data_IF_768366138009
#
_entry.id   IF_768366138009
#
_cell.length_a   1.000
_cell.length_b   1.000
_cell.length_c   1.000
_cell.angle_alpha   90.00
_cell.angle_beta   90.00
_cell.angle_gamma   90.00
#
_symmetry.space_group_name_H-M   'P 1'
#
loop_
_entity.id
_entity.type
_entity.pdbx_description
1 polymer ?
#
# COMPACT_ATOMS: atom_id res chain seq x y z
N UNK A 1 -4.63 16.25 -0.28
CA UNK A 1 -4.89 16.01 -1.53
C UNK A 1 -3.83 14.21 -2.07
N UNK A 2 -4.63 13.19 -1.57
CA UNK A 2 -3.83 12.09 -1.74
C UNK A 2 -3.24 12.28 -2.80
N UNK A 3 -1.26 11.91 -3.34
CA UNK A 3 -0.78 12.03 -4.19
C UNK A 3 0.10 10.51 -4.36
N UNK A 4 0.87 9.69 -5.06
CA UNK A 4 1.81 8.67 -5.04
C UNK A 4 2.71 9.34 -5.12
N UNK A 5 3.39 8.75 -4.16
CA UNK A 5 5.19 9.58 -4.11
C UNK A 5 5.96 8.76 -4.54
N UNK A 6 6.08 7.34 -4.17
CA UNK A 6 7.29 6.42 -5.25
C UNK A 6 6.14 5.40 -5.80
N UNK A 7 6.88 5.28 -6.93
CA UNK A 7 6.86 3.89 -7.51
C UNK A 7 7.84 2.92 -8.05
N UNK A 8 7.51 1.80 -7.46
CA UNK A 8 8.82 0.62 -7.80
C UNK A 8 7.94 -0.54 -8.87
N UNK A 9 8.96 -0.87 -9.86
CA UNK A 9 8.75 -2.40 -10.46
C UNK A 9 10.21 -2.96 -10.62
N UNK A 10 9.97 -3.82 -9.81
CA UNK A 10 10.64 -4.71 -9.31
C UNK A 10 11.52 -6.06 -10.22
N UNK A 11 10.12 -6.14 -11.18
CA UNK A 11 10.71 -7.57 -12.37
C UNK A 11 10.92 -6.90 -13.85
N UNK A 12 10.52 -5.41 -14.20
CA UNK A 12 10.73 -5.18 -15.08
C UNK A 12 9.54 -4.80 -15.82
N UNK A 13 8.53 -5.69 -15.88
CA UNK A 13 6.98 -5.86 -16.90
C UNK A 13 6.56 -4.51 -17.09
N UNK A 14 6.92 -3.44 -16.31
CA UNK A 14 6.34 -2.23 -16.79
C UNK A 14 5.07 -1.92 -16.00
N UNK A 15 4.74 -2.54 -15.11
CA UNK A 15 3.63 -2.48 -13.89
C UNK A 15 4.18 -2.37 -12.75
N UNK A 16 3.35 -1.66 -11.77
CA UNK A 16 3.35 -1.18 -10.39
C UNK A 16 3.71 -2.59 -9.47
N UNK A 17 4.77 -2.61 -8.86
CA UNK A 17 4.76 -3.97 -8.10
C UNK A 17 4.57 -3.05 -6.46
N UNK A 18 5.13 -1.68 -6.13
CA UNK A 18 4.63 -1.23 -5.27
C UNK A 18 4.52 0.65 -5.19
N UNK A 19 3.90 0.92 -4.19
CA UNK A 19 3.69 2.55 -4.15
C UNK A 19 3.42 2.55 -3.30
N UNK A 20 4.42 3.82 -2.68
CA UNK A 20 3.94 4.81 -1.82
C UNK A 20 2.70 5.93 -2.00
N UNK A 21 2.11 6.67 -0.63
CA UNK A 21 1.34 7.50 -0.85
C UNK A 21 1.28 8.51 0.38
N UNK A 22 0.96 9.45 -0.11
CA UNK A 22 0.90 10.82 1.03
C UNK A 22 -0.90 11.05 1.23
N UNK A 23 -1.26 10.70 1.89
CA UNK A 23 -3.01 10.82 2.24
C UNK A 23 -3.12 12.05 2.48
N UNK A 24 -2.80 12.94 3.26
CA UNK A 24 -3.04 14.29 3.59
C UNK A 24 -2.59 15.42 2.98
N UNK A 25 -1.05 15.24 2.24
CA UNK A 25 -0.53 16.09 1.55
C UNK A 25 0.07 17.16 2.03
N UNK A 26 1.07 16.63 3.23
CA UNK A 26 1.81 16.87 4.20
C UNK A 26 3.72 16.88 3.51
N UNK A 27 3.63 16.02 2.15
CA UNK A 27 5.14 15.45 2.19
C UNK A 27 5.92 14.40 2.68
N UNK A 28 5.34 14.12 3.54
CA UNK A 28 5.62 12.29 3.78
C UNK A 28 4.51 11.56 3.19
N UNK A 29 4.76 9.80 3.74
CA UNK A 29 4.16 8.64 3.17
C UNK A 29 3.30 8.40 4.33
N UNK A 30 1.86 8.08 3.86
CA UNK A 30 1.38 8.21 5.20
C UNK A 30 0.78 6.19 4.70
N UNK A 31 1.32 5.80 3.61
CA UNK A 31 1.03 4.25 3.71
C UNK A 31 1.44 3.75 2.27
N UNK A 32 1.44 2.63 2.14
CA UNK A 32 2.22 1.54 0.47
C UNK A 32 1.03 0.75 0.76
N UNK A 33 1.37 -0.14 -0.37
CA UNK A 33 0.58 -1.41 -1.32
C UNK A 33 1.80 -2.00 -1.60
N UNK A 34 1.53 -3.16 -1.87
CA UNK A 34 2.51 -4.08 -2.92
C UNK A 34 1.62 -4.71 -3.63
N UNK A 35 2.41 -5.46 -4.72
CA UNK A 35 1.99 -6.57 -5.61
C UNK A 35 3.20 -7.77 -5.62
N UNK A 36 3.13 -8.62 -4.52
CA UNK A 36 4.21 -9.37 -4.51
C UNK A 36 4.74 -11.01 -5.18
N UNK A 37 3.86 -11.14 -6.01
CA UNK A 37 3.49 -12.27 -6.57
C UNK A 37 3.50 -11.53 -8.43
N UNK A 38 3.57 -10.21 -8.59
CA UNK A 38 3.54 -9.71 -9.54
C UNK A 38 2.74 -10.33 -10.93
N UNK A 39 1.35 -10.39 -10.49
CA UNK A 39 0.59 -10.53 -11.38
C UNK A 39 -0.77 -9.23 -11.50
N UNK A 40 -0.29 -8.23 -11.02
CA UNK A 40 -0.91 -6.93 -11.60
C UNK A 40 -1.96 -6.41 -10.29
N UNK A 41 -2.32 -7.38 -9.55
CA UNK A 41 -3.45 -7.33 -8.20
C UNK A 41 -2.42 -7.02 -6.98
N UNK A 42 -3.23 -6.04 -6.44
CA UNK A 42 -1.94 -5.69 -5.23
C UNK A 42 -2.57 -6.98 -4.05
N UNK A 43 -1.58 -7.45 -3.48
CA UNK A 43 -1.66 -8.43 -2.41
C UNK A 43 -2.50 -7.86 -0.65
N UNK A 44 -1.50 -6.52 -0.27
CA UNK A 44 -1.54 -6.21 0.55
C UNK A 44 -1.30 -4.51 0.70
N UNK A 45 -2.02 -3.87 1.57
CA UNK A 45 -1.74 -2.38 1.54
C UNK A 45 -1.49 -1.91 3.06
N UNK A 46 -0.98 -1.05 3.64
CA UNK A 46 -0.35 -0.74 4.65
C UNK A 46 -0.81 1.05 5.24
N UNK A 47 -1.11 1.17 6.07
CA UNK A 47 -1.47 2.78 6.45
C UNK A 47 -1.19 3.21 8.12
N UNK A 48 0.01 4.29 8.24
CA UNK A 48 -0.53 4.91 9.44
C UNK A 48 -1.39 6.10 9.70
N UNK A 49 -2.40 5.81 10.60
CA UNK A 49 -2.90 6.23 10.32
C UNK A 49 -3.15 7.51 11.45
N UNK A 50 -2.41 7.32 12.44
CA UNK A 50 -2.09 8.31 13.41
C UNK A 50 -0.84 9.64 13.27
N UNK A 51 0.25 8.99 12.38
CA UNK A 51 0.97 9.97 11.46
C UNK A 51 2.39 10.16 12.69
N UNK A 52 2.45 9.07 13.46
CA UNK A 52 4.05 8.44 14.69
C UNK A 52 4.52 8.20 13.68
N UNK A 53 5.07 7.75 12.79
CA UNK A 53 5.42 7.29 11.73
C UNK A 53 5.89 5.79 11.74
N UNK A 54 4.79 4.65 12.79
CA UNK A 54 4.29 3.33 11.80
C UNK A 54 3.30 3.41 11.65
N UNK A 55 3.25 2.19 10.62
CA UNK A 55 1.67 1.76 10.65
C UNK A 55 0.66 0.95 11.23
N UNK A 56 -0.31 1.41 11.43
CA UNK A 56 -1.12 1.05 12.29
C UNK A 56 -2.29 -0.10 11.81
N UNK A 57 -2.36 0.08 10.30
CA UNK A 57 -3.33 -0.35 9.83
C UNK A 57 -2.99 -1.49 8.36
N UNK A 58 -2.83 -2.76 8.36
CA UNK A 58 -2.32 -3.79 7.52
C UNK A 58 -3.93 -4.07 6.30
N UNK A 59 -4.21 -4.17 5.24
CA UNK A 59 -5.38 -4.66 4.79
C UNK A 59 -4.60 -5.89 3.70
N UNK A 60 -5.48 -7.01 3.76
CA UNK A 60 -5.13 -8.30 2.66
C UNK A 60 -5.66 -8.34 1.67
N UNK A 61 -6.00 -8.73 0.66
CA UNK A 61 -6.56 -9.00 -0.38
C UNK A 61 -5.80 -10.33 -0.83
N UNK A 62 -6.16 -11.82 -0.03
CA UNK A 62 -5.72 -12.83 -0.77
C UNK A 62 -6.16 -13.78 -1.84
N UNK A 63 -7.22 -13.27 -2.47
CA UNK A 63 -7.98 -13.76 -3.53
C UNK A 63 -7.80 -12.63 -4.34
N UNK A 64 -7.48 -12.25 -4.37
CA UNK A 64 -7.14 -10.70 -5.68
C UNK A 64 -7.89 -10.03 -6.30
N UNK A 65 -9.49 -10.26 -5.67
CA UNK A 65 -10.59 -9.84 -6.14
C UNK A 65 -10.62 -7.95 -6.24
N UNK A 66 -10.14 -7.43 -5.56
CA UNK A 66 -9.93 -5.85 -5.49
C UNK A 66 -11.13 -5.53 -3.93
N UNK A 67 -11.49 -6.99 -3.21
CA UNK A 67 -11.88 -6.54 -1.64
C UNK A 67 -11.11 -7.03 -0.89
N UNK A 68 -10.62 -6.07 0.05
CA UNK A 68 -10.43 -6.67 1.47
C UNK A 68 -10.55 -7.98 2.17
N UNK A 69 -10.08 -9.16 2.31
CA UNK A 69 -10.30 -9.90 3.08
C UNK A 69 -10.06 -10.04 4.17
N UNK A 70 -8.52 -9.34 5.07
CA UNK A 70 -8.70 -9.11 6.43
C UNK A 70 -7.93 -7.80 6.56
N UNK A 71 -8.43 -7.10 7.58
CA UNK A 71 -7.76 -5.85 8.15
C UNK A 71 -7.07 -5.71 9.84
N UNK A 72 -5.73 -5.93 9.71
CA UNK A 72 -5.36 -6.17 11.14
C UNK A 72 -4.52 -4.00 11.45
N UNK A 73 -5.19 -3.96 12.64
CA UNK A 73 -4.60 -2.78 13.16
C UNK A 73 -4.14 -3.25 14.52
N UNK A 74 -2.99 -2.47 14.73
CA UNK A 74 -2.02 -2.38 15.71
C UNK A 74 -2.84 -1.70 17.07
N UNK A 75 -2.47 -2.24 18.29
CA UNK A 75 -3.14 -1.66 19.55
C UNK A 75 -2.40 -0.74 20.39
#
# INVERSE_FOLDING_TARGET
MSTIVDIYDADHDGRIDSYTYDADGDGYAEGAAYDTDYDGCFDFAIEDTDGDGFDDTAYYDYDQDGVVDEVIVAA
#
